data_IF_229904019710
#
_entry.id   IF_229904019710
#
_cell.length_a   1.000
_cell.length_b   1.000
_cell.length_c   1.000
_cell.angle_alpha   90.00
_cell.angle_beta   90.00
_cell.angle_gamma   90.00
#
_symmetry.space_group_name_H-M   'P 1'
#
loop_
_entity.id
_entity.type
_entity.pdbx_description
1 polymer ?
#
# COMPACT_ATOMS: atom_id res chain seq x y z
N UNK A 1 21.53 -7.95 -8.36
CA UNK A 1 20.51 -7.45 -8.41
C UNK A 1 20.25 -6.26 -7.24
N UNK A 2 19.82 -5.29 -6.79
CA UNK A 2 19.28 -4.71 -5.60
C UNK A 2 17.77 -4.39 -5.83
N UNK A 3 16.97 -4.49 -4.80
CA UNK A 3 15.22 -4.50 -5.12
C UNK A 3 15.64 -3.42 -4.00
N UNK A 4 14.65 -2.24 -4.01
CA UNK A 4 14.11 -1.67 -2.89
C UNK A 4 12.38 -1.70 -2.69
N UNK A 5 12.58 -2.68 -1.81
CA UNK A 5 10.58 -3.44 -1.71
C UNK A 5 9.85 -2.42 -1.09
N UNK A 6 10.02 -0.93 -0.45
CA UNK A 6 8.75 -0.57 0.13
C UNK A 6 9.11 1.12 -0.46
N UNK A 7 8.43 1.35 -1.66
CA UNK A 7 8.89 2.52 -2.24
C UNK A 7 7.46 3.15 -2.55
N UNK A 8 7.09 4.66 -2.18
CA UNK A 8 5.55 5.29 -2.47
C UNK A 8 6.09 5.83 -3.29
N UNK A 9 5.10 6.05 -4.52
CA UNK A 9 4.93 7.35 -5.50
C UNK A 9 3.33 7.78 -5.63
N UNK A 10 3.29 8.76 -6.28
CA UNK A 10 2.20 9.40 -6.23
C UNK A 10 2.17 10.22 -7.69
N UNK A 11 0.40 10.53 -8.16
CA UNK A 11 0.19 11.13 -8.64
C UNK A 11 0.20 12.73 -8.69
N UNK A 12 1.17 13.51 -9.53
CA UNK A 12 1.08 14.85 -9.54
C UNK A 12 0.63 16.00 -8.57
N UNK A 13 -0.93 15.27 -8.83
CA UNK A 13 -2.50 16.04 -8.59
C UNK A 13 -2.16 16.08 -7.09
N UNK A 14 -1.44 14.62 -6.32
CA UNK A 14 -1.32 14.43 -4.73
C UNK A 14 -0.56 15.94 -4.25
N UNK A 15 0.50 16.33 -5.13
CA UNK A 15 1.59 17.24 -4.85
C UNK A 15 0.23 18.57 -4.99
N UNK A 16 0.15 18.54 -5.97
CA UNK A 16 -0.48 20.26 -6.31
C UNK A 16 -1.49 20.66 -5.58
N UNK A 17 -2.67 19.67 -4.88
CA UNK A 17 -3.73 19.33 -4.39
C UNK A 17 -3.69 19.07 -2.98
N UNK A 18 -2.55 19.14 -2.19
CA UNK A 18 -2.24 18.14 -1.22
C UNK A 18 -3.84 18.64 -0.18
N UNK A 19 -3.51 20.23 -0.50
CA UNK A 19 -4.61 20.45 1.22
C UNK A 19 -5.89 19.41 0.72
N UNK A 20 -6.22 19.16 -0.31
CA UNK A 20 -7.87 18.82 -1.07
C UNK A 20 -7.77 17.82 -0.70
N UNK A 21 -6.75 16.72 -0.84
CA UNK A 21 -6.50 15.43 -0.60
C UNK A 21 -6.16 14.67 1.09
N UNK A 22 -5.57 15.79 1.90
CA UNK A 22 -5.63 15.94 2.93
C UNK A 22 -7.15 15.91 3.63
N UNK A 23 -7.80 16.40 3.28
CA UNK A 23 -9.43 17.25 3.63
C UNK A 23 -10.28 15.68 3.34
N UNK A 24 -9.82 15.38 2.11
CA UNK A 24 -10.13 14.51 1.50
C UNK A 24 -10.00 12.71 2.35
N UNK A 25 -8.97 12.60 2.61
CA UNK A 25 -8.37 11.06 3.17
C UNK A 25 -7.66 11.45 3.95
N UNK A 26 -8.01 10.58 5.07
CA UNK A 26 -7.78 10.65 6.67
C UNK A 26 -6.44 9.92 6.64
N UNK A 27 -6.42 8.98 6.37
CA UNK A 27 -4.79 8.20 6.32
C UNK A 27 -3.72 9.66 5.72
N UNK A 28 -4.26 9.62 4.13
CA UNK A 28 -3.03 11.07 3.75
C UNK A 28 -3.00 12.19 4.73
N UNK A 29 -3.94 12.49 5.28
CA UNK A 29 -4.05 13.59 6.06
C UNK A 29 -3.22 13.39 7.31
N UNK A 30 -2.73 12.37 7.89
CA UNK A 30 -2.32 11.69 9.20
C UNK A 30 -0.66 12.03 8.81
N UNK A 31 -0.39 11.44 7.94
CA UNK A 31 0.71 10.75 6.99
C UNK A 31 1.54 12.40 6.46
N UNK A 32 0.42 13.03 5.57
CA UNK A 32 0.99 14.19 4.97
C UNK A 32 0.65 15.56 4.81
N UNK A 33 0.09 15.85 6.23
CA UNK A 33 -0.59 17.26 6.25
C UNK A 33 0.72 18.28 6.46
N UNK A 34 2.11 17.70 6.63
CA UNK A 34 3.09 18.62 6.98
C UNK A 34 3.47 18.87 5.36
N UNK A 35 3.81 20.26 4.80
CA UNK A 35 3.90 20.69 3.34
C UNK A 35 5.58 19.96 3.05
N UNK A 36 5.96 19.55 4.32
CA UNK A 36 7.93 19.16 3.95
C UNK A 36 7.61 17.71 3.82
N UNK A 37 6.86 16.89 4.01
CA UNK A 37 6.32 15.53 3.90
C UNK A 37 6.48 15.69 2.05
N UNK A 38 7.68 14.93 1.62
CA UNK A 38 8.18 14.34 0.21
C UNK A 38 6.83 13.61 -0.36
N UNK A 39 6.33 13.78 -1.85
CA UNK A 39 5.80 13.25 -2.60
C UNK A 39 6.14 12.90 -3.84
N UNK A 40 6.92 11.84 -3.68
CA UNK A 40 8.11 11.49 -5.12
C UNK A 40 7.02 10.85 -6.20
N UNK A 41 7.13 11.41 -7.67
CA UNK A 41 6.71 10.90 -8.70
C UNK A 41 7.34 9.62 -9.40
N UNK A 42 6.47 8.56 -9.81
CA UNK A 42 7.28 7.30 -10.59
C UNK A 42 8.46 7.84 -11.25
N UNK A 43 9.04 8.98 -12.18
CA UNK A 43 9.76 9.65 -12.65
C UNK A 43 11.05 9.81 -11.62
N UNK A 44 10.67 10.37 -10.40
CA UNK A 44 11.55 11.55 -9.76
C UNK A 44 12.37 9.53 -8.88
N UNK A 45 11.21 8.86 -8.89
CA UNK A 45 11.90 7.64 -8.52
C UNK A 45 12.85 7.09 -9.28
N UNK A 46 12.78 6.40 -10.43
CA UNK A 46 13.38 6.21 -11.21
C UNK A 46 14.67 6.67 -11.38
N UNK A 47 14.38 8.22 -11.48
CA UNK A 47 15.98 9.07 -11.43
C UNK A 47 16.58 8.96 -10.08
N UNK A 48 16.16 8.86 -9.23
CA UNK A 48 17.17 8.30 -7.82
C UNK A 48 17.30 6.91 -8.00
N UNK A 49 16.79 5.72 -8.37
CA UNK A 49 17.17 4.63 -8.45
C UNK A 49 18.33 4.70 -9.37
N UNK A 50 18.33 5.11 -10.47
CA UNK A 50 19.67 5.11 -10.90
C UNK A 50 20.72 6.16 -10.83
N UNK A 51 20.73 7.07 -9.84
CA UNK A 51 21.69 7.69 -8.91
C UNK A 51 22.31 6.56 -7.67
N UNK A 52 21.29 5.75 -7.01
CA UNK A 52 21.70 5.09 -6.14
C UNK A 52 21.76 3.56 -6.61
N UNK A 53 22.01 3.30 -7.80
CA UNK A 53 22.14 2.03 -8.22
C UNK A 53 21.11 0.66 -7.67
N UNK A 54 19.79 1.21 -7.78
CA UNK A 54 18.49 0.25 -7.52
C UNK A 54 18.45 -0.52 -8.87
N UNK A 55 18.43 -1.05 -8.62
CA UNK A 55 18.17 -2.32 -10.30
C UNK A 55 16.48 -2.02 -10.54
N UNK A 56 15.71 -2.41 -9.32
CA UNK A 56 14.23 -2.93 -9.14
C UNK A 56 13.41 -2.03 -8.07
N UNK A 57 12.05 -1.26 -7.72
CA UNK A 57 11.75 -1.11 -6.90
C UNK A 57 9.63 -1.78 -6.69
N UNK A 58 9.79 -2.11 -5.33
CA UNK A 58 8.17 -2.34 -5.64
C UNK A 58 7.56 -0.67 -4.77
N UNK A 59 6.62 -0.19 -5.87
CA UNK A 59 5.97 0.64 -5.60
C UNK A 59 4.64 0.98 -5.28
N UNK A 60 3.84 1.36 -4.03
CA UNK A 60 2.23 1.07 -3.68
C UNK A 60 2.02 2.17 -2.71
N UNK A 61 1.06 2.78 -2.56
CA UNK A 61 -0.13 3.36 -2.37
C UNK A 61 0.42 3.29 -0.59
N UNK A 62 -0.64 3.81 -0.04
CA UNK A 62 -0.85 4.06 1.31
C UNK A 62 -1.87 3.23 1.73
N UNK A 63 -2.33 2.86 2.79
CA UNK A 63 -3.69 2.48 3.51
C UNK A 63 -4.98 3.75 3.46
N UNK A 64 -5.17 3.83 2.14
CA UNK A 64 -6.26 4.87 1.33
C UNK A 64 -7.57 4.47 2.43
N UNK A 65 -8.19 5.40 2.91
CA UNK A 65 -9.37 5.14 3.55
C UNK A 65 -10.27 5.69 2.55
N UNK A 66 -10.56 6.49 1.73
CA UNK A 66 -11.25 7.21 0.32
C UNK A 66 -10.80 6.13 -0.42
N UNK A 67 -12.03 4.98 -1.16
CA UNK A 67 -11.71 4.53 -2.11
C UNK A 67 -11.76 5.42 -3.38
N UNK A 68 -12.29 6.42 -3.74
CA UNK A 68 -11.76 7.32 -4.69
C UNK A 68 -10.59 7.68 -5.39
N UNK A 69 -9.79 8.14 -3.50
CA UNK A 69 -8.16 8.50 -3.77
C UNK A 69 -7.59 7.26 -4.02
N UNK A 70 -8.02 6.36 -3.48
CA UNK A 70 -7.55 4.62 -3.90
C UNK A 70 -7.31 4.58 -5.12
N UNK A 71 -8.31 4.09 -6.11
CA UNK A 71 -8.27 3.95 -7.19
C UNK A 71 -7.67 5.08 -8.66
N UNK A 72 -7.74 6.80 -7.85
CA UNK A 72 -6.87 7.36 -8.41
C UNK A 72 -5.64 7.41 -8.94
N UNK A 73 -5.15 6.44 -7.22
CA UNK A 73 -3.44 6.55 -7.18
C UNK A 73 -2.89 4.72 -7.82
N UNK A 74 -4.04 4.21 -7.84
CA UNK A 74 -3.83 2.47 -8.65
C UNK A 74 -3.83 2.96 -9.68
N UNK A 75 -4.25 4.05 -10.33
CA UNK A 75 -4.68 4.16 -11.96
C UNK A 75 -3.40 4.52 -12.33
N UNK A 76 -2.22 5.42 -11.54
CA UNK A 76 -1.18 5.89 -11.59
C UNK A 76 0.13 5.02 -11.19
N UNK A 77 -0.36 4.07 -10.41
CA UNK A 77 0.53 2.96 -10.17
C UNK A 77 0.31 1.63 -11.29
N UNK A 78 -0.79 1.84 -12.33
CA UNK A 78 -0.68 0.87 -13.17
C UNK A 78 -0.11 1.35 -14.42
N UNK A 79 -0.08 2.66 -15.01
CA UNK A 79 0.43 3.43 -15.71
C UNK A 79 1.91 3.50 -15.55
N UNK A 80 2.60 3.89 -14.05
CA UNK A 80 3.79 3.61 -14.09
C UNK A 80 4.40 2.40 -14.09
N UNK A 81 4.28 1.70 -13.81
CA UNK A 81 4.62 0.16 -14.39
C UNK A 81 4.71 -0.26 -15.17
N UNK A 82 2.95 0.17 -16.44
CA UNK A 82 3.54 0.52 -17.87
C UNK A 82 4.88 1.19 -18.65
N UNK A 83 4.90 1.83 -18.45
CA UNK A 83 5.84 2.82 -18.54
C UNK A 83 7.28 2.08 -17.94
N UNK A 84 7.61 1.58 -17.30
CA UNK A 84 9.17 0.89 -16.54
C UNK A 84 8.94 -0.29 -15.99
N UNK A 85 8.41 -1.21 -17.07
CA UNK A 85 7.56 -2.64 -16.35
C UNK A 85 9.24 -3.27 -15.56
N UNK A 86 10.43 -3.12 -16.22
CA UNK A 86 11.57 -3.50 -15.64
C UNK A 86 12.24 -2.86 -14.53
N UNK A 87 11.83 -2.10 -14.49
CA UNK A 87 12.38 -1.39 -12.86
C UNK A 87 10.94 -1.15 -11.64
N UNK A 88 10.03 -1.70 -11.98
CA UNK A 88 8.80 -0.97 -11.31
C UNK A 88 8.26 -2.12 -10.83
N UNK A 89 8.08 -2.56 -10.04
CA UNK A 89 6.03 -3.57 -9.89
C UNK A 89 5.41 -2.96 -8.77
N UNK A 90 4.11 -3.16 -8.76
CA UNK A 90 2.96 -2.19 -8.44
C UNK A 90 2.64 -2.89 -7.41
N UNK A 91 2.12 -2.02 -6.26
CA UNK A 91 0.95 -3.18 -5.37
C UNK A 91 -0.11 -2.06 -5.18
N UNK A 92 -1.06 -2.89 -5.12
CA UNK A 92 -2.53 -1.80 -4.91
C UNK A 92 -2.94 -1.34 -3.72
N UNK A 93 -3.11 -0.07 -3.54
CA UNK A 93 -3.59 0.42 -2.36
C UNK A 93 -5.16 0.04 -2.35
N UNK A 94 -5.43 -0.70 -1.43
CA UNK A 94 -6.58 -1.18 -0.79
C UNK A 94 -7.29 -1.33 0.41
N UNK A 95 -8.60 -1.04 0.70
CA UNK A 95 -8.94 -1.02 2.40
C UNK A 95 -9.59 -2.01 2.47
N UNK A 96 -9.53 -3.01 3.17
CA UNK A 96 -10.55 -3.97 3.34
C UNK A 96 -12.15 -3.66 4.10
N UNK A 97 -11.86 -2.36 4.59
CA UNK A 97 -13.00 -1.89 5.28
C UNK A 97 -14.14 -1.15 4.06
N UNK A 98 -13.69 -1.04 2.98
CA UNK A 98 -14.68 -0.63 2.05
C UNK A 98 -16.07 -0.96 1.97
N UNK A 99 -15.51 -2.79 2.68
CA UNK A 99 -16.86 -3.61 2.11
C UNK A 99 -16.03 -4.90 0.94
N UNK A 100 -16.36 -6.23 1.36
CA UNK A 100 -15.67 -7.34 0.79
C UNK A 100 -15.94 -7.10 -0.63
N UNK A 101 -16.97 -6.54 -1.09
CA UNK A 101 -17.54 -6.80 -2.65
C UNK A 101 -16.27 -5.40 -3.06
N UNK A 102 -15.94 -4.73 -2.76
CA UNK A 102 -15.49 -2.96 -3.29
C UNK A 102 -14.21 -3.04 -3.13
N UNK A 103 -13.93 -4.19 -2.06
CA UNK A 103 -11.99 -4.30 -2.21
C UNK A 103 -11.72 -5.36 -2.69
N UNK A 104 -12.96 -6.36 -2.92
CA UNK A 104 -12.15 -7.60 -3.79
C UNK A 104 -12.20 -6.94 -5.35
N UNK A 105 -13.23 -6.18 -5.74
CA UNK A 105 -13.33 -6.19 -6.90
C UNK A 105 -11.99 -5.15 -7.84
N UNK A 106 -11.84 -4.36 -6.89
CA UNK A 106 -10.81 -3.25 -6.89
C UNK A 106 -9.04 -3.87 -7.00
N UNK A 107 -9.09 -4.86 -6.48
CA UNK A 107 -8.06 -5.95 -6.00
C UNK A 107 -7.75 -6.79 -7.31
N UNK A 108 -8.78 -6.89 -7.72
CA UNK A 108 -9.25 -7.85 -8.94
C UNK A 108 -8.62 -6.94 -10.36
N UNK A 109 -9.36 -5.57 -10.48
CA UNK A 109 -8.83 -4.87 -11.62
C UNK A 109 -7.46 -4.54 -11.89
N UNK A 110 -6.87 -4.31 -10.33
CA UNK A 110 -5.59 -4.21 -10.46
C UNK A 110 -4.72 -5.49 -10.63
N UNK A 111 -5.08 -6.16 -10.33
CA UNK A 111 -4.37 -7.38 -10.58
C UNK A 111 -4.48 -7.75 -12.24
N UNK A 112 -5.26 -7.68 -12.58
CA UNK A 112 -5.72 -7.88 -14.02
C UNK A 112 -4.81 -6.74 -14.79
N UNK A 113 -4.64 -5.68 -14.10
CA UNK A 113 -3.82 -4.38 -15.37
C UNK A 113 -2.70 -4.44 -14.78
N UNK A 114 -2.15 -5.47 -13.82
CA UNK A 114 -0.46 -6.21 -13.77
C UNK A 114 0.36 -5.57 -12.84
N UNK A 115 -0.79 -5.18 -11.14
CA UNK A 115 -0.07 -4.86 -10.13
C UNK A 115 0.38 -6.64 -9.71
N UNK A 116 1.29 -6.30 -8.73
CA UNK A 116 2.07 -8.06 -8.40
C UNK A 116 1.42 -8.37 -7.00
N UNK A 117 0.89 -6.75 -6.20
CA UNK A 117 0.44 -7.13 -4.39
C UNK A 117 -0.47 -5.87 -4.29
N UNK A 118 -0.70 -6.24 -3.14
CA UNK A 118 -1.49 -5.04 -2.18
C UNK A 118 -0.76 -4.39 -1.41
N UNK A 119 -0.96 -3.43 -0.62
CA UNK A 119 -0.50 -2.91 0.26
C UNK A 119 0.12 -1.24 -0.10
N UNK A 120 0.43 0.06 0.75
CA UNK A 120 1.01 -0.86 2.03
C UNK A 120 -0.90 -0.87 3.04
N UNK A 121 -1.00 -1.93 3.18
CA UNK A 121 -1.98 -2.22 4.63
C UNK A 121 -2.08 -1.30 5.88
N UNK A 122 -2.96 -0.35 6.10
CA UNK A 122 -2.55 0.08 7.46
C UNK A 122 -3.54 0.33 8.13
N UNK A 123 -3.63 -1.27 8.72
CA UNK A 123 -4.83 -1.25 9.64
C UNK A 123 -5.76 -0.32 10.69
N UNK A 124 -4.70 0.64 11.27
CA UNK A 124 -5.16 1.15 12.36
C UNK A 124 -5.71 2.17 12.24
N UNK A 125 -4.77 3.11 10.61
CA UNK A 125 -5.39 4.60 10.50
C UNK A 125 -6.88 3.69 9.35
N UNK A 126 -7.14 2.55 8.76
CA UNK A 126 -7.82 2.35 7.71
C UNK A 126 -9.48 1.74 8.87
N UNK A 127 -9.15 1.34 9.62
CA UNK A 127 -9.96 1.29 10.67
C UNK A 127 -10.29 -0.34 10.81
N UNK A 128 -9.40 -1.43 10.50
CA UNK A 128 -9.71 -2.79 11.02
C UNK A 128 -8.94 -3.42 11.97
N UNK A 129 -9.33 -4.59 11.90
CA UNK A 129 -7.79 -5.53 12.23
C UNK A 129 -7.71 -6.84 11.30
N UNK A 130 -6.30 -6.85 11.18
CA UNK A 130 -6.35 -7.63 10.31
C UNK A 130 -6.29 -8.84 10.40
N UNK A 131 -6.29 -9.41 11.55
CA UNK A 131 -7.20 -11.14 11.73
C UNK A 131 -8.35 -11.25 11.86
N UNK A 132 -9.35 -10.00 11.56
CA UNK A 132 -10.56 -10.12 11.19
C UNK A 132 -11.10 -10.87 9.92
N UNK A 133 -11.64 -11.88 9.92
CA UNK A 133 -11.20 -13.20 8.99
C UNK A 133 -13.17 -12.13 8.26
N UNK A 134 -13.56 -11.98 9.00
CA UNK A 134 -14.78 -11.45 7.93
C UNK A 134 -14.80 -10.51 7.05
N UNK A 135 -13.56 -9.89 7.23
CA UNK A 135 -13.40 -8.09 6.74
C UNK A 135 -12.38 -8.78 5.37
N UNK A 136 -11.29 -9.95 6.15
CA UNK A 136 -10.36 -10.01 5.37
C UNK A 136 -10.55 -10.89 4.00
N UNK A 137 -11.43 -12.38 4.26
CA UNK A 137 -11.56 -12.88 3.55
C UNK A 137 -12.03 -12.98 2.11
N UNK A 138 -12.95 -11.51 1.42
CA UNK A 138 -13.53 -11.94 0.38
C UNK A 138 -12.05 -11.28 -0.17
N UNK A 139 -11.18 -10.41 0.42
CA UNK A 139 -9.95 -9.87 -0.38
C UNK A 139 -8.92 -10.92 -0.53
N UNK A 140 -9.39 -12.11 0.05
CA UNK A 140 -7.76 -13.08 0.23
C UNK A 140 -8.14 -14.01 -0.58
N UNK A 141 -9.18 -14.43 -0.87
CA UNK A 141 -9.73 -14.75 -2.30
C UNK A 141 -9.26 -14.49 -3.45
N UNK A 142 -8.91 -13.27 -3.69
CA UNK A 142 -8.58 -12.54 -5.15
C UNK A 142 -7.02 -12.80 -4.61
N UNK A 143 -6.54 -12.26 -3.72
CA UNK A 143 -4.66 -12.80 -3.35
C UNK A 143 -4.54 -13.72 -4.27
N UNK A 144 -5.53 -15.17 -3.48
CA UNK A 144 -4.79 -16.33 -4.02
C UNK A 144 -5.42 -16.61 -4.97
N UNK A 145 -6.52 -16.16 -5.44
CA UNK A 145 -6.36 -16.10 -7.18
C UNK A 145 -5.57 -15.76 -8.16
N UNK A 146 -5.13 -14.88 -7.66
CA UNK A 146 -4.23 -13.76 -8.48
C UNK A 146 -2.67 -13.84 -8.55
N UNK A 147 -2.54 -14.34 -7.35
CA UNK A 147 -1.04 -14.67 -7.20
C UNK A 147 -0.43 -13.73 -6.28
N UNK A 148 -1.02 -12.25 -5.55
CA UNK A 148 -0.85 -11.11 -5.13
C UNK A 148 -0.03 -11.73 -3.92
N UNK A 149 0.89 -10.61 -4.17
CA UNK A 149 2.30 -10.60 -2.57
C UNK A 149 1.03 -9.19 -1.63
N UNK A 150 0.49 -9.89 -0.47
CA UNK A 150 0.10 -8.47 1.14
C UNK A 150 1.51 -7.97 1.48
N UNK A 151 1.22 -6.36 1.19
CA UNK A 151 2.47 -5.55 2.08
C UNK A 151 1.31 -5.09 3.39
N UNK A 152 1.81 -5.53 4.75
CA UNK A 152 1.19 -4.47 5.64
C UNK A 152 1.97 -3.72 6.23
N UNK A 153 1.77 -2.33 7.03
CA UNK A 153 2.48 -2.10 7.90
C UNK A 153 2.49 -2.62 9.08
N UNK A 154 3.52 -2.93 9.70
CA UNK A 154 4.00 -3.44 11.05
C UNK A 154 4.56 -2.60 12.07
N UNK A 155 3.83 -2.32 13.07
CA UNK A 155 4.71 -1.26 14.53
C UNK A 155 4.98 -2.26 15.72
N UNK A 156 6.21 -1.42 15.99
CA UNK A 156 6.64 -1.76 17.13
C UNK A 156 6.04 -1.61 18.33
N UNK A 157 5.99 -3.11 19.58
CA UNK A 157 5.42 -2.52 20.59
C UNK A 157 5.95 -1.62 21.68
N UNK A 158 6.93 -1.11 21.12
CA UNK A 158 8.25 -0.37 22.26
C UNK A 158 8.26 0.66 21.28
N UNK A 159 9.15 1.51 21.99
CA UNK A 159 9.93 3.03 21.45
C UNK A 159 8.66 4.34 21.93
N UNK A 160 9.05 5.32 21.07
CA UNK A 160 8.08 6.65 21.38
C UNK A 160 7.20 6.70 20.15
N UNK A 161 5.87 7.19 20.93
CA UNK A 161 4.82 7.62 19.57
C UNK A 161 5.29 8.64 18.90
N UNK A 162 4.85 8.19 17.12
CA UNK A 162 5.05 9.14 16.37
C UNK A 162 3.80 9.14 15.63
N UNK A 163 3.92 10.18 14.35
CA UNK A 163 2.57 9.92 13.38
C UNK A 163 3.08 8.79 12.77
N UNK A 164 1.69 8.37 12.06
CA UNK A 164 1.65 6.84 11.45
C UNK A 164 2.07 5.48 11.81
N UNK A 165 2.58 5.71 13.45
CA UNK A 165 3.07 4.27 14.11
C UNK A 165 1.95 3.40 13.72
N UNK A 166 0.88 3.83 14.07
CA UNK A 166 0.03 2.00 14.19
C UNK A 166 -0.24 1.59 15.21
N UNK A 167 -1.00 0.68 15.17
CA UNK A 167 -1.25 -0.27 16.69
C UNK A 167 -0.89 -1.96 15.89
N UNK A 168 -0.18 -2.33 14.76
CA UNK A 168 -0.54 -2.88 14.02
C UNK A 168 0.81 -4.47 14.56
N UNK A 169 0.74 -5.16 15.92
CA UNK A 169 1.18 -5.79 16.83
C UNK A 169 1.85 -7.18 15.83
N UNK A 170 2.74 -8.00 16.64
CA UNK A 170 3.01 -9.01 16.47
C UNK A 170 2.07 -10.34 16.04
N UNK A 171 1.53 -9.86 17.25
CA UNK A 171 0.11 -11.15 17.69
C UNK A 171 -0.85 -10.77 16.29
N UNK A 172 -0.84 -9.49 16.02
CA UNK A 172 -2.28 -9.34 14.63
C UNK A 172 -1.48 -9.74 13.54
N UNK A 173 -0.34 -9.71 13.28
CA UNK A 173 0.24 -10.40 12.23
C UNK A 173 -0.03 -11.97 12.22
N UNK A 174 0.64 -12.65 13.52
CA UNK A 174 0.82 -13.62 13.67
C UNK A 174 -0.48 -14.50 13.73
N UNK A 175 -2.30 -13.97 14.01
CA UNK A 175 -3.35 -14.45 13.45
C UNK A 175 -3.60 -14.31 12.43
N UNK A 176 -3.29 -13.51 11.31
CA UNK A 176 -2.96 -13.26 9.77
C UNK A 176 -2.21 -14.32 9.59
N UNK A 177 -1.30 -14.82 9.57
CA UNK A 177 -0.60 -15.81 8.75
C UNK A 177 -0.50 -17.38 9.50
N UNK A 178 -1.68 -17.33 10.37
CA UNK A 178 -2.08 -18.37 11.27
C UNK A 178 -3.66 -18.23 10.04
N UNK A 179 -4.44 -17.64 9.65
CA UNK A 179 -5.58 -17.76 8.83
C UNK A 179 -5.32 -17.58 7.33
N UNK A 180 -3.93 -17.67 6.90
CA UNK A 180 -4.10 -17.37 5.63
C UNK A 180 -2.48 -18.24 5.16
N UNK A 181 -2.04 -19.18 5.99
CA UNK A 181 -0.85 -19.65 5.70
C UNK A 181 -0.12 -19.85 4.38
N UNK A 182 -1.37 -19.48 3.39
CA UNK A 182 -1.25 -19.43 2.07
C UNK A 182 -0.41 -18.54 1.13
N UNK A 183 -1.30 -17.36 1.93
CA UNK A 183 -0.48 -15.66 1.72
C UNK A 183 1.21 -15.49 1.67
N UNK A 184 1.18 -14.50 0.64
CA UNK A 184 2.80 -14.23 1.26
C UNK A 184 2.58 -12.63 1.76
N UNK A 185 3.40 -12.17 2.71
CA UNK A 185 2.74 -11.67 4.01
C UNK A 185 4.42 -10.99 3.98
N UNK A 186 4.79 -9.92 3.66
CA UNK A 186 5.56 -8.83 4.01
C UNK A 186 5.29 -7.86 5.32
N UNK A 187 6.14 -8.05 5.94
CA UNK A 187 5.62 -6.71 7.09
C UNK A 187 6.54 -5.85 7.08
N UNK A 188 5.82 -4.36 6.54
CA UNK A 188 6.93 -3.43 6.71
C UNK A 188 7.83 -3.07 8.12
N UNK A 189 8.34 -2.09 7.77
CA UNK A 189 9.76 -1.66 8.97
C UNK A 189 9.91 -2.15 9.99
N UNK A 190 10.70 -3.98 9.35
CA UNK A 190 11.35 -4.53 10.31
C UNK A 190 10.29 -5.47 11.15
N UNK A 191 8.60 -5.44 10.89
CA UNK A 191 7.82 -5.82 11.20
C UNK A 191 7.42 -6.47 12.79
#
# INVERSE_FOLDING_TARGET
MIVDFHTHVYPPSLREQRETFVKRDPTFGELFADPRAKLATADELIAAMDEDGIDRSVVMGIGWTDQGVAREVNDYLVEAVSRFPDRLTGFAGINPSWGGEASALEAERCARAGLRGIGELHPSSQGYDLGNESIMSPLMEVVRESGLIVTTHSSEPVGHTYQGKGDTRPEMLMRFITQYPDVTLVCAHWG
#
